data_IF_421934302952
#
_entry.id   IF_421934302952
#
_cell.length_a   1.000
_cell.length_b   1.000
_cell.length_c   1.000
_cell.angle_alpha   90.00
_cell.angle_beta   90.00
_cell.angle_gamma   90.00
#
_symmetry.space_group_name_H-M   'P 1'
#
loop_
_entity.id
_entity.type
_entity.pdbx_description
1 polymer ?
#
# COMPACT_ATOMS: atom_id res chain seq x y z
N UNK A 1 4.40 -49.99 -45.05
CA UNK A 1 5.12 -48.18 -45.61
C UNK A 1 4.21 -47.25 -45.78
N UNK A 2 4.15 -46.85 -44.82
CA UNK A 2 3.46 -45.57 -45.44
C UNK A 2 4.15 -44.23 -45.38
N UNK A 3 4.53 -43.73 -46.02
CA UNK A 3 5.61 -41.90 -45.71
C UNK A 3 4.31 -41.38 -46.02
N UNK A 4 4.48 -39.86 -44.97
CA UNK A 4 3.97 -38.78 -44.70
C UNK A 4 5.46 -37.50 -45.08
N UNK A 5 5.55 -37.08 -46.45
CA UNK A 5 5.98 -35.68 -46.51
C UNK A 5 4.66 -34.32 -46.12
N UNK A 6 5.59 -33.68 -45.23
CA UNK A 6 5.31 -32.63 -45.10
C UNK A 6 6.36 -31.58 -45.53
N UNK A 7 6.41 -30.72 -46.14
CA UNK A 7 7.10 -29.41 -46.26
C UNK A 7 6.32 -28.06 -46.37
N UNK A 8 6.57 -27.01 -45.78
CA UNK A 8 5.87 -26.20 -45.20
C UNK A 8 6.74 -25.11 -44.91
N UNK A 9 7.43 -24.11 -45.73
CA UNK A 9 8.19 -22.59 -45.65
C UNK A 9 7.27 -21.57 -45.38
N UNK A 10 7.76 -20.96 -43.97
CA UNK A 10 7.24 -19.92 -44.05
C UNK A 10 8.07 -19.00 -43.81
N UNK A 11 7.92 -17.78 -44.99
CA UNK A 11 8.57 -16.84 -45.40
C UNK A 11 8.46 -15.62 -44.22
N UNK A 12 9.51 -15.39 -43.41
CA UNK A 12 9.15 -13.71 -43.05
C UNK A 12 9.62 -12.58 -43.77
N UNK A 13 8.66 -11.61 -43.85
CA UNK A 13 9.10 -9.90 -44.66
C UNK A 13 9.46 -9.48 -43.07
N UNK A 14 10.05 -9.20 -42.97
CA UNK A 14 10.88 -7.75 -42.55
C UNK A 14 11.51 -6.22 -42.98
N UNK A 15 10.06 -6.14 -42.94
CA UNK A 15 10.09 -4.42 -43.01
C UNK A 15 9.16 -3.51 -42.57
N UNK A 16 8.75 -3.20 -41.01
CA UNK A 16 8.32 -1.96 -41.00
C UNK A 16 9.18 -1.39 -39.66
N UNK A 17 9.20 0.35 -39.89
CA UNK A 17 10.42 1.38 -39.52
C UNK A 17 9.66 1.91 -38.01
N UNK A 18 10.38 2.63 -37.67
CA UNK A 18 10.33 3.62 -36.53
C UNK A 18 9.46 4.08 -36.12
N UNK A 19 8.49 3.54 -35.63
CA UNK A 19 6.82 4.58 -35.17
C UNK A 19 7.16 5.22 -33.60
N UNK A 20 6.55 6.16 -33.51
CA UNK A 20 7.29 7.38 -32.20
C UNK A 20 6.26 6.88 -31.21
N UNK A 21 7.14 6.62 -29.89
CA UNK A 21 7.21 6.22 -29.07
C UNK A 21 6.18 7.63 -28.44
N UNK A 22 4.81 7.41 -27.95
CA UNK A 22 4.52 8.05 -27.02
C UNK A 22 2.96 8.56 -26.97
N UNK A 23 2.29 7.47 -26.34
CA UNK A 23 1.07 8.41 -25.74
C UNK A 23 -0.17 6.80 -25.57
N UNK A 24 0.27 5.95 -24.16
CA UNK A 24 -0.08 4.78 -23.84
C UNK A 24 -0.85 4.70 -22.41
N UNK A 25 0.04 5.86 -21.60
CA UNK A 25 -0.07 5.44 -20.07
C UNK A 25 -1.63 5.71 -19.22
N UNK A 26 -2.38 6.25 -19.95
CA UNK A 26 -3.67 6.48 -19.25
C UNK A 26 -4.04 5.04 -19.30
N UNK A 27 -4.26 4.46 -20.17
CA UNK A 27 -4.97 3.14 -20.28
C UNK A 27 -3.95 1.79 -19.81
N UNK A 28 -3.17 2.16 -19.51
CA UNK A 28 -2.52 1.34 -18.51
C UNK A 28 -2.80 1.79 -17.16
N UNK A 29 -3.12 2.75 -16.17
CA UNK A 29 -3.71 2.90 -15.10
C UNK A 29 -4.97 2.38 -14.48
N UNK A 30 -5.88 2.57 -15.29
CA UNK A 30 -6.97 1.98 -15.36
C UNK A 30 -7.61 0.76 -15.30
N UNK A 31 -6.33 -0.39 -16.39
CA UNK A 31 -6.63 -1.85 -16.01
C UNK A 31 -6.04 -2.34 -15.13
N UNK A 32 -4.84 -1.92 -14.48
CA UNK A 32 -4.14 -2.11 -12.76
C UNK A 32 -4.99 -2.12 -12.15
N UNK A 33 -5.74 -0.48 -12.26
CA UNK A 33 -7.22 -0.31 -11.11
C UNK A 33 -8.25 -1.52 -11.06
N UNK A 34 -8.77 -1.84 -12.31
CA UNK A 34 -9.26 -2.85 -12.36
C UNK A 34 -9.04 -4.60 -12.13
N UNK A 35 -8.07 -4.89 -12.55
CA UNK A 35 -7.18 -5.90 -12.04
C UNK A 35 -7.21 -5.77 -10.52
N UNK A 36 -6.60 -4.90 -9.75
CA UNK A 36 -6.79 -4.55 -8.13
C UNK A 36 -7.65 -4.81 -7.59
N UNK A 37 -9.33 -4.21 -7.83
CA UNK A 37 -10.70 -4.05 -7.62
C UNK A 37 -10.75 -5.97 -7.60
N UNK A 38 -10.74 -6.76 -9.03
CA UNK A 38 -11.26 -7.83 -9.15
C UNK A 38 -10.24 -8.79 -7.93
N UNK A 39 -9.09 -8.24 -8.17
CA UNK A 39 -8.76 -9.15 -6.88
C UNK A 39 -9.00 -9.24 -5.10
N UNK A 40 -9.11 -8.02 -5.02
CA UNK A 40 -9.57 -7.59 -3.75
C UNK A 40 -11.03 -8.40 -3.59
N UNK A 41 -12.25 -8.01 -4.41
CA UNK A 41 -13.23 -8.78 -4.37
C UNK A 41 -13.40 -10.23 -4.34
N UNK A 42 -12.04 -11.18 -5.02
CA UNK A 42 -12.41 -12.51 -4.87
C UNK A 42 -11.81 -12.45 -3.11
N UNK A 43 -10.57 -12.20 -3.00
CA UNK A 43 -10.28 -12.43 -1.62
C UNK A 43 -11.10 -11.32 -0.53
N UNK A 44 -12.61 -10.47 -0.76
CA UNK A 44 -13.22 -10.49 0.25
C UNK A 44 -14.11 -11.13 0.37
N UNK A 45 -14.38 -12.16 -1.25
CA UNK A 45 -15.64 -13.18 -1.43
C UNK A 45 -15.08 -14.48 -0.25
N UNK A 46 -13.67 -15.05 -0.68
CA UNK A 46 -13.25 -16.02 -0.08
C UNK A 46 -13.25 -15.71 2.11
N UNK A 47 -12.83 -14.62 2.42
CA UNK A 47 -13.04 -14.23 3.95
C UNK A 47 -14.22 -14.38 4.42
N UNK A 48 -15.50 -14.02 3.73
CA UNK A 48 -16.50 -14.22 4.43
C UNK A 48 -17.48 -16.04 4.29
N UNK A 49 -16.35 -16.35 3.53
CA UNK A 49 -17.15 -17.90 3.42
C UNK A 49 -16.81 -18.41 5.33
N UNK A 50 -17.64 -19.30 5.30
CA UNK A 50 -17.90 -20.38 6.98
C UNK A 50 -16.51 -21.38 6.48
N UNK A 51 -15.88 -21.93 5.25
CA UNK A 51 -15.07 -22.55 5.09
C UNK A 51 -13.51 -22.00 5.70
N UNK A 52 -12.73 -22.56 6.91
CA UNK A 52 -11.83 -22.43 7.27
C UNK A 52 -10.54 -22.19 6.20
N UNK A 53 -10.21 -23.30 5.18
CA UNK A 53 -9.36 -23.01 4.24
C UNK A 53 -9.67 -22.14 3.26
N UNK A 54 -11.01 -21.10 3.00
CA UNK A 54 -11.28 -20.82 2.01
C UNK A 54 -10.77 -19.24 2.58
N UNK A 55 -11.04 -18.98 3.86
CA UNK A 55 -10.87 -17.60 4.53
C UNK A 55 -9.42 -17.71 4.61
N UNK A 56 -8.72 -18.61 4.87
CA UNK A 56 -7.02 -18.40 5.19
C UNK A 56 -7.08 -17.87 3.92
N UNK A 57 -7.38 -18.47 2.54
CA UNK A 57 -6.76 -18.23 1.23
C UNK A 57 -6.78 -17.05 0.78
N UNK A 58 -7.92 -16.28 1.28
CA UNK A 58 -8.49 -14.95 1.18
C UNK A 58 -7.16 -13.79 1.87
N UNK A 59 -7.30 -14.07 3.14
CA UNK A 59 -6.20 -13.29 4.05
C UNK A 59 -4.82 -13.40 3.67
N UNK A 60 -4.09 -14.93 3.12
CA UNK A 60 -3.21 -15.29 1.93
C UNK A 60 -3.14 -14.18 0.69
N UNK A 61 -4.04 -14.05 0.20
CA UNK A 61 -4.38 -13.39 -0.76
C UNK A 61 -3.71 -11.80 -0.74
N UNK A 62 -4.66 -11.47 0.57
CA UNK A 62 -4.65 -9.86 1.16
C UNK A 62 -3.04 -9.65 1.53
N UNK A 63 -2.49 -10.85 1.69
CA UNK A 63 -1.26 -10.61 2.21
C UNK A 63 -0.08 -10.43 1.09
N UNK A 64 -0.04 -11.15 -0.19
CA UNK A 64 -0.46 -10.92 -1.07
C UNK A 64 -0.01 -9.38 -2.14
N UNK A 65 -1.91 -9.15 -1.90
CA UNK A 65 -1.84 -8.04 -2.39
C UNK A 65 -1.28 -6.53 -2.04
N UNK A 66 -1.81 -6.85 -0.79
CA UNK A 66 -0.72 -5.50 0.16
C UNK A 66 0.99 -5.29 0.27
N UNK A 67 1.44 -6.34 -0.16
CA UNK A 67 2.70 -6.62 -0.43
C UNK A 67 3.47 -5.91 -1.84
N UNK A 68 4.11 -4.64 -2.02
CA UNK A 68 4.63 -3.94 -3.17
C UNK A 68 5.48 -4.84 -3.86
N UNK A 69 6.05 -5.87 -3.41
CA UNK A 69 7.32 -6.76 -3.90
C UNK A 69 6.74 -7.80 -4.90
N UNK A 70 5.39 -8.09 -4.07
CA UNK A 70 4.93 -8.89 -4.70
C UNK A 70 3.60 -9.35 -5.75
N UNK A 71 3.28 -7.97 -5.58
CA UNK A 71 1.86 -7.29 -6.58
C UNK A 71 2.20 -6.36 -7.25
N UNK A 72 3.42 -5.31 -6.92
CA UNK A 72 3.67 -4.27 -8.05
C UNK A 72 2.87 -2.86 -6.63
N UNK A 73 3.79 -1.89 -7.06
CA UNK A 73 3.24 -0.89 -6.24
C UNK A 73 2.44 -0.22 -6.25
N UNK A 74 1.75 0.00 -7.32
CA UNK A 74 -0.09 0.59 -8.07
C UNK A 74 -0.95 -0.11 -7.07
N UNK A 75 -1.18 -1.42 -7.32
CA UNK A 75 -2.22 -2.83 -7.01
C UNK A 75 -1.96 -2.72 -5.55
N UNK A 76 -0.55 -2.82 -4.07
CA UNK A 76 -0.11 -2.78 -3.49
C UNK A 76 -1.04 -1.68 -2.84
N UNK A 77 -0.95 -0.03 -3.49
CA UNK A 77 -1.70 1.13 -3.10
C UNK A 77 -2.87 1.11 -3.23
N UNK A 78 -3.62 0.38 -3.58
CA UNK A 78 -4.95 0.47 -3.47
C UNK A 78 -4.88 -0.79 -2.65
N UNK A 79 -4.96 -1.75 -2.59
CA UNK A 79 -5.00 -2.86 -1.39
C UNK A 79 -4.96 -2.52 -0.08
N UNK A 80 -4.03 -1.54 0.06
CA UNK A 80 -4.07 -0.51 1.19
C UNK A 80 -4.79 -0.01 1.66
N UNK A 81 -5.21 0.77 0.60
CA UNK A 81 -6.30 1.91 0.92
C UNK A 81 -7.16 0.94 1.43
N UNK A 82 -8.14 -0.04 0.55
CA UNK A 82 -9.45 -0.90 0.94
C UNK A 82 -8.82 -1.30 2.62
N UNK A 83 -7.64 -2.06 2.89
CA UNK A 83 -7.41 -2.20 3.81
C UNK A 83 -7.78 -1.31 5.09
N UNK A 84 -7.01 -0.26 5.05
CA UNK A 84 -6.85 0.83 6.06
C UNK A 84 -8.02 1.99 6.12
N UNK A 85 -8.72 2.07 4.82
CA UNK A 85 -10.14 3.02 4.77
C UNK A 85 -11.31 2.22 4.25
N UNK A 86 -11.27 1.23 4.23
CA UNK A 86 -12.46 0.61 3.24
C UNK A 86 -12.63 1.12 1.83
N UNK A 87 -11.97 1.87 1.49
CA UNK A 87 -12.02 2.06 -0.09
C UNK A 87 -10.82 2.32 -0.41
N UNK A 88 -10.76 1.63 -1.83
CA UNK A 88 -9.70 2.10 -2.66
C UNK A 88 -9.78 3.32 -3.26
N UNK A 89 -10.75 4.55 -3.33
CA UNK A 89 -10.74 5.66 -3.80
C UNK A 89 -9.55 6.81 -3.21
N UNK A 90 -9.24 7.37 -4.21
CA UNK A 90 -7.89 8.46 -3.50
C UNK A 90 -8.83 10.03 -3.68
N UNK A 91 -9.08 10.10 -2.76
CA UNK A 91 -9.53 11.68 -1.97
C UNK A 91 -8.74 12.45 -2.52
N UNK A 92 -8.84 13.06 -3.60
CA UNK A 92 -8.25 13.88 -4.25
C UNK A 92 -9.00 15.17 -3.50
N UNK A 93 -8.62 15.69 -2.98
CA UNK A 93 -8.91 17.24 -1.84
C UNK A 93 -8.46 18.05 -2.83
N UNK A 94 -9.15 18.73 -3.85
CA UNK A 94 -9.20 19.53 -4.31
C UNK A 94 -10.54 19.38 -5.69
N UNK A 95 -11.50 19.59 -5.17
CA UNK A 95 -12.50 19.74 -6.32
C UNK A 95 -13.80 21.07 -5.76
N UNK A 96 -13.62 21.95 -6.11
CA UNK A 96 -14.43 22.98 -5.52
C UNK A 96 -15.48 22.76 -7.15
N UNK A 97 -17.25 22.95 -6.69
CA UNK A 97 -18.31 23.06 -7.50
C UNK A 97 -18.13 22.52 -8.67
N UNK A 98 -18.72 21.22 -9.23
CA UNK A 98 -18.97 20.51 -10.36
C UNK A 98 -20.01 19.39 -10.01
N UNK A 99 -21.42 19.92 -10.10
CA UNK A 99 -22.46 18.72 -10.21
C UNK A 99 -22.08 17.81 -10.85
N UNK A 100 -22.05 16.57 -10.60
CA UNK A 100 -21.97 15.05 -11.54
C UNK A 100 -22.23 13.69 -10.70
N UNK A 101 -23.04 13.97 -9.41
CA UNK A 101 -23.81 13.01 -8.60
C UNK A 101 -23.90 11.82 -8.84
N UNK A 102 -23.35 10.98 -9.81
CA UNK A 102 -23.50 9.48 -10.46
C UNK A 102 -22.47 8.44 -9.98
N UNK A 103 -21.36 8.96 -9.96
CA UNK A 103 -20.60 8.25 -9.65
C UNK A 103 -20.35 7.38 -8.30
N UNK A 104 -21.12 8.03 -7.76
CA UNK A 104 -21.25 7.52 -6.05
C UNK A 104 -21.88 6.07 -5.96
N UNK A 105 -23.12 5.86 -6.65
CA UNK A 105 -23.29 4.77 -6.77
C UNK A 105 -23.02 3.36 -6.73
N UNK A 106 -21.44 3.30 -7.45
CA UNK A 106 -20.64 2.31 -7.34
C UNK A 106 -19.24 2.92 -7.27
N UNK A 107 -18.68 3.11 -5.85
CA UNK A 107 -17.37 2.54 -5.83
C UNK A 107 -17.33 0.99 -5.04
N UNK A 108 -17.16 0.30 -6.39
CA UNK A 108 -16.80 -1.18 -6.61
C UNK A 108 -16.23 -1.71 -4.93
N UNK A 109 -15.61 -0.82 -4.53
CA UNK A 109 -14.29 -1.21 -3.03
C UNK A 109 -14.79 -0.98 -2.11
N UNK A 110 -15.56 0.25 -2.21
CA UNK A 110 -16.58 0.53 -0.73
C UNK A 110 -17.07 -1.10 -0.40
N UNK A 111 -16.86 -1.22 0.88
CA UNK A 111 -18.00 -2.30 1.63
C UNK A 111 -17.61 -3.62 1.27
N UNK A 112 -16.64 -3.83 0.63
CA UNK A 112 -15.81 -5.18 0.83
C UNK A 112 -15.78 -6.12 2.00
N UNK A 113 -15.91 -5.07 3.02
CA UNK A 113 -16.09 -5.59 4.87
C UNK A 113 -14.46 -5.70 5.21
N UNK A 114 -13.31 -5.97 4.00
CA UNK A 114 -12.22 -6.32 4.28
C UNK A 114 -11.73 -5.40 5.83
N UNK A 115 -11.87 -4.19 6.12
CA UNK A 115 -11.43 -3.37 7.09
C UNK A 115 -11.82 -4.24 8.22
N UNK A 116 -13.16 -4.12 8.27
CA UNK A 116 -13.92 -4.30 9.09
C UNK A 116 -13.57 -6.02 9.90
N UNK A 117 -13.56 -6.80 9.17
CA UNK A 117 -13.08 -7.81 9.19
C UNK A 117 -11.45 -8.43 9.92
N UNK A 118 -10.45 -7.19 9.51
CA UNK A 118 -9.36 -7.30 9.60
C UNK A 118 -9.28 -6.68 11.47
N UNK A 119 -9.90 -5.58 11.77
CA UNK A 119 -10.10 -4.87 12.38
C UNK A 119 -10.77 -5.93 13.93
N UNK A 120 -11.85 -6.56 13.44
CA UNK A 120 -12.53 -7.53 14.01
C UNK A 120 -11.77 -8.50 14.60
N UNK A 121 -10.62 -8.90 13.85
CA UNK A 121 -10.44 -10.22 14.10
C UNK A 121 -8.86 -9.25 15.36
N UNK A 122 -8.49 -8.79 15.22
CA UNK A 122 -7.01 -7.73 15.51
C UNK A 122 -7.70 -7.38 17.32
N UNK A 123 -8.81 -7.05 17.20
CA UNK A 123 -9.55 -6.25 18.41
C UNK A 123 -10.29 -7.68 19.17
N UNK A 124 -10.70 -8.43 18.36
CA UNK A 124 -11.16 -9.34 19.75
C UNK A 124 -10.39 -9.51 20.78
N UNK A 125 -10.93 -9.45 22.37
CA UNK A 125 -9.89 -9.75 23.11
C UNK A 125 -10.44 -11.22 22.95
N UNK A 126 -8.82 -12.36 23.36
CA UNK A 126 -8.95 -13.15 23.97
C UNK A 126 -9.13 -13.68 25.18
N UNK A 127 -10.44 -13.54 25.25
CA UNK A 127 -11.56 -14.23 26.08
C UNK A 127 -11.39 -15.62 26.92
N UNK A 128 -10.43 -15.77 27.48
CA UNK A 128 -10.64 -17.33 27.92
C UNK A 128 -11.30 -18.36 27.22
N UNK A 129 -10.49 -19.16 26.18
CA UNK A 129 -11.03 -20.52 25.48
C UNK A 129 -10.88 -21.58 26.96
N UNK A 130 -12.00 -22.75 27.07
CA UNK A 130 -12.04 -24.01 27.51
C UNK A 130 -10.61 -24.75 26.78
N UNK A 131 -10.35 -25.88 27.59
CA UNK A 131 -9.46 -26.62 27.06
C UNK A 131 -10.19 -27.97 26.08
N UNK A 132 -10.87 -27.85 25.35
CA UNK A 132 -12.01 -28.90 24.87
C UNK A 132 -10.91 -29.07 23.64
N UNK A 133 -10.49 -30.49 23.06
CA UNK A 133 -9.77 -31.02 21.82
C UNK A 133 -10.09 -30.52 20.38
N UNK A 134 -11.31 -30.08 20.08
CA UNK A 134 -12.23 -29.50 19.21
C UNK A 134 -11.44 -27.70 19.06
N UNK A 135 -11.60 -27.64 20.74
CA UNK A 135 -11.29 -26.02 20.83
C UNK A 135 -9.78 -25.64 20.32
N UNK A 136 -9.00 -26.77 20.76
CA UNK A 136 -7.44 -26.63 20.27
C UNK A 136 -7.30 -26.37 18.55
N UNK A 137 -7.93 -26.91 17.92
CA UNK A 137 -8.01 -27.00 16.42
C UNK A 137 -8.51 -25.67 15.64
N UNK A 138 -9.45 -25.30 16.60
CA UNK A 138 -10.09 -23.83 15.88
C UNK A 138 -9.62 -22.83 16.53
N UNK A 139 -8.26 -22.72 17.61
CA UNK A 139 -7.94 -22.35 18.43
C UNK A 139 -6.39 -21.51 17.26
N UNK A 140 -5.61 -22.84 16.66
CA UNK A 140 -4.61 -23.11 15.86
C UNK A 140 -4.94 -22.24 14.80
N UNK A 141 -6.28 -22.38 13.88
CA UNK A 141 -6.75 -21.50 12.77
C UNK A 141 -6.93 -20.06 12.88
N UNK A 142 -7.53 -20.00 14.39
CA UNK A 142 -8.04 -18.28 14.84
C UNK A 142 -5.91 -17.76 14.82
N UNK A 143 -5.74 -18.50 15.27
CA UNK A 143 -4.01 -17.62 15.47
C UNK A 143 -3.44 -17.78 14.32
N UNK A 144 -3.34 -18.78 13.13
CA UNK A 144 -3.10 -18.71 12.20
C UNK A 144 -4.06 -17.69 11.06
N UNK A 145 -5.06 -16.84 11.42
CA UNK A 145 -5.59 -16.06 10.28
C UNK A 145 -5.28 -14.80 11.36
N UNK A 146 -4.96 -14.43 12.64
CA UNK A 146 -4.85 -13.74 13.51
C UNK A 146 -3.16 -12.99 12.58
N UNK A 147 -2.41 -13.90 12.45
CA UNK A 147 -1.38 -13.69 12.44
C UNK A 147 -0.86 -13.07 10.64
N UNK A 148 -2.14 -13.89 9.89
CA UNK A 148 -2.46 -12.73 8.85
C UNK A 148 -2.79 -11.47 8.41
N UNK A 149 -3.85 -11.33 9.47
CA UNK A 149 -4.47 -9.94 9.37
C UNK A 149 -3.58 -8.64 9.89
N UNK A 150 -2.57 -9.74 11.32
CA UNK A 150 -1.53 -8.40 11.40
C UNK A 150 -0.48 -8.02 10.31
N UNK A 151 -0.26 -9.30 9.57
CA UNK A 151 1.02 -9.12 8.50
C UNK A 151 0.42 -7.96 7.58
N UNK A 152 -1.26 -8.05 6.59
CA UNK A 152 -1.77 -7.51 6.08
C UNK A 152 -2.11 -5.82 6.60
N UNK A 153 -2.39 -5.88 7.88
CA UNK A 153 -1.99 -4.61 8.33
C UNK A 153 -0.72 -3.60 8.56
N UNK A 154 0.43 -4.41 8.31
CA UNK A 154 1.70 -4.04 8.54
C UNK A 154 2.18 -3.43 7.11
N UNK A 155 1.61 -4.32 6.45
CA UNK A 155 2.04 -4.21 4.71
C UNK A 155 1.26 -3.05 4.44
N UNK A 156 0.33 -3.43 4.64
CA UNK A 156 -0.73 -1.87 3.95
C UNK A 156 -0.17 -0.52 5.05
N UNK A 157 0.34 -0.22 6.14
CA UNK A 157 0.56 1.10 6.65
C UNK A 157 2.04 0.75 6.56
N UNK A 158 2.99 0.08 5.39
CA UNK A 158 4.52 0.52 5.36
C UNK A 158 3.77 0.50 3.76
N UNK A 159 3.82 0.15 3.22
CA UNK A 159 3.07 0.44 1.56
C UNK A 159 2.63 1.79 1.25
N UNK A 160 1.67 2.43 2.23
CA UNK A 160 1.59 3.93 2.12
C UNK A 160 2.80 4.71 2.50
N UNK A 161 3.76 4.57 3.58
CA UNK A 161 4.42 4.99 4.17
C UNK A 161 5.72 5.24 3.24
N UNK A 162 5.86 4.17 2.09
CA UNK A 162 7.08 4.21 1.18
C UNK A 162 6.55 4.84 0.06
N UNK A 163 5.26 4.90 -0.96
CA UNK A 163 4.97 4.60 -1.78
C UNK A 163 5.18 6.47 -2.04
N UNK A 164 4.91 7.32 -0.66
CA UNK A 164 5.16 9.13 -0.59
C UNK A 164 6.34 9.36 -1.09
N UNK A 165 7.33 8.32 0.10
CA UNK A 165 8.99 9.13 -0.53
C UNK A 165 9.27 8.95 -1.86
N UNK A 166 9.08 7.83 -2.31
CA UNK A 166 9.20 7.93 -4.15
C UNK A 166 9.11 9.04 -4.75
N UNK A 167 7.74 9.71 -4.62
CA UNK A 167 6.59 11.00 -5.06
C UNK A 167 7.91 12.13 -4.82
N UNK A 168 8.39 12.24 -3.71
CA UNK A 168 9.01 13.54 -3.24
C UNK A 168 10.87 13.33 -3.50
N UNK A 169 10.94 12.14 -4.19
CA UNK A 169 12.50 11.84 -4.53
C UNK A 169 12.14 12.46 -5.96
N UNK A 170 11.40 12.35 -6.83
CA UNK A 170 11.65 12.39 -8.09
C UNK A 170 11.27 13.62 -8.47
N UNK A 171 10.53 14.66 -7.29
CA UNK A 171 10.28 16.37 -7.86
C UNK A 171 11.36 17.18 -7.42
N UNK A 172 13.01 16.57 -7.28
CA UNK A 172 14.39 16.90 -6.59
C UNK A 172 15.03 17.21 -7.42
N UNK A 173 14.96 17.02 -8.87
CA UNK A 173 16.25 17.18 -10.17
C UNK A 173 15.84 17.81 -11.36
N UNK A 174 15.82 18.64 -11.41
CA UNK A 174 15.85 19.71 -12.46
C UNK A 174 17.00 20.97 -12.44
N UNK A 175 18.04 20.45 -11.69
CA UNK A 175 19.12 21.19 -12.22
C UNK A 175 19.34 21.36 -13.97
N UNK A 176 18.90 22.30 -14.11
CA UNK A 176 19.11 22.73 -15.50
C UNK A 176 21.18 22.74 -15.30
N UNK A 177 21.51 21.75 -16.01
CA UNK A 177 22.75 21.86 -16.73
C UNK A 177 23.17 22.42 -17.99
N UNK A 178 22.34 23.61 -18.84
CA UNK A 178 23.12 24.19 -19.45
C UNK A 178 24.58 24.90 -19.63
N UNK A 179 25.18 24.69 -20.76
CA UNK A 179 26.67 24.80 -20.71
C UNK A 179 27.79 24.23 -20.87
N UNK A 180 28.26 23.66 -22.17
CA UNK A 180 28.59 24.12 -23.27
C UNK A 180 30.17 24.62 -23.68
N UNK A 181 30.78 23.99 -24.23
CA UNK A 181 32.15 24.45 -24.82
C UNK A 181 33.49 24.04 -23.64
N UNK A 182 34.52 23.27 -24.17
CA UNK A 182 35.64 23.39 -24.94
C UNK A 182 36.95 24.01 -24.69
N UNK A 183 37.96 23.59 -24.01
CA UNK A 183 39.16 23.72 -24.06
C UNK A 183 39.95 24.70 -23.78
N UNK A 184 41.09 24.63 -22.82
CA UNK A 184 42.14 25.65 -22.60
C UNK A 184 42.08 26.83 -21.54
N UNK A 185 43.89 26.44 -21.37
CA UNK A 185 44.76 27.76 -20.49
C UNK A 185 44.52 28.12 -18.94
N UNK A 186 45.11 27.34 -18.06
CA UNK A 186 45.86 27.48 -16.89
C UNK A 186 46.08 28.96 -16.83
N UNK A 187 45.56 29.60 -14.79
CA UNK A 187 46.23 30.27 -14.43
C UNK A 187 45.79 30.41 -13.14
N UNK A 188 46.76 30.61 -12.25
CA UNK A 188 46.14 30.52 -10.74
C UNK A 188 45.84 31.91 -10.39
N UNK A 189 44.53 32.19 -9.50
CA UNK A 189 44.62 33.28 -8.98
C UNK A 189 43.91 33.16 -7.12
N UNK A 190 44.54 34.10 -6.17
CA UNK A 190 44.20 33.85 -5.24
C UNK A 190 42.87 33.72 -4.09
N UNK A 191 42.78 33.68 -2.50
CA UNK A 191 42.06 33.12 -2.16
C UNK A 191 41.14 34.46 -1.72
N UNK A 192 39.99 34.85 -1.93
CA UNK A 192 38.61 35.54 -1.59
C UNK A 192 37.87 35.07 -0.09
N UNK A 193 38.13 36.10 0.79
CA UNK A 193 37.37 35.91 2.46
C UNK A 193 36.42 35.78 1.87
N UNK A 194 35.47 34.95 3.44
CA UNK A 194 34.37 35.07 3.22
C UNK A 194 33.58 35.69 4.14
N UNK A 195 32.23 36.65 3.77
CA UNK A 195 31.07 36.62 4.50
C UNK A 195 30.23 37.38 3.42
N UNK A 196 28.96 38.32 3.87
CA UNK A 196 28.18 37.52 5.20
C UNK A 196 26.36 37.12 4.85
N UNK A 197 25.29 36.31 5.81
CA UNK A 197 23.83 36.26 5.59
C UNK A 197 23.39 36.12 4.16
N UNK A 198 22.80 34.89 4.64
CA UNK A 198 21.28 34.69 4.05
C UNK A 198 20.58 33.87 5.24
N UNK A 199 19.58 35.15 5.84
CA UNK A 199 18.98 34.69 6.73
C UNK A 199 17.75 33.67 5.95
N UNK A 200 17.71 32.38 6.44
CA UNK A 200 16.76 31.36 5.47
C UNK A 200 15.37 32.02 6.01
N UNK A 201 14.43 32.29 5.17
CA UNK A 201 12.68 32.91 5.55
C UNK A 201 12.22 31.17 5.95
N UNK A 202 11.52 31.00 6.59
CA UNK A 202 10.77 30.73 7.34
C UNK A 202 9.97 29.95 6.67
N UNK A 203 11.02 28.59 5.90
CA UNK A 203 9.74 27.66 5.45
C UNK A 203 8.59 27.27 6.63
N UNK A 204 7.36 27.49 6.09
CA UNK A 204 5.79 26.71 6.72
C UNK A 204 6.15 25.57 6.45
N UNK A 205 6.31 24.75 7.48
CA UNK A 205 5.71 22.58 7.48
C UNK A 205 5.04 22.73 6.40
N UNK A 206 5.52 22.04 5.05
CA UNK A 206 4.54 21.40 4.06
C UNK A 206 4.19 20.32 5.14
N UNK A 207 2.82 20.43 4.96
CA UNK A 207 1.69 19.22 5.45
C UNK A 207 1.64 18.41 4.93
N UNK A 208 2.68 16.83 5.37
CA UNK A 208 3.01 16.14 4.50
C UNK A 208 1.31 15.71 4.84
N UNK A 209 0.88 15.35 3.27
CA UNK A 209 -0.45 14.52 2.97
C UNK A 209 -0.28 12.87 3.93
N UNK A 210 0.79 12.38 3.80
CA UNK A 210 0.58 10.89 4.85
C UNK A 210 -0.02 11.02 6.16
N UNK A 211 0.22 12.20 6.73
CA UNK A 211 -0.97 12.42 8.30
C UNK A 211 -2.22 12.21 8.08
N UNK A 212 -2.66 12.50 7.21
CA UNK A 212 -4.49 12.26 6.73
C UNK A 212 -4.61 10.73 6.59
N UNK A 213 -4.38 10.10 6.07
CA UNK A 213 -4.14 8.29 5.81
C UNK A 213 -4.29 7.85 7.37
N UNK A 214 -3.20 7.80 7.87
CA UNK A 214 -3.13 6.98 9.24
C UNK A 214 -3.69 8.05 10.89
N UNK A 215 -3.59 8.78 10.22
CA UNK A 215 -4.68 9.59 11.57
C UNK A 215 -6.29 9.30 11.14
N UNK A 216 -6.96 9.79 9.58
CA UNK A 216 -7.93 8.69 9.47
C UNK A 216 -8.11 7.81 10.06
N UNK A 217 -7.10 6.28 9.45
CA UNK A 217 -7.53 5.03 10.44
C UNK A 217 -7.77 4.82 11.73
N UNK A 218 -6.92 5.96 12.06
CA UNK A 218 -7.20 6.09 13.86
C UNK A 218 -8.50 6.57 14.23
N UNK A 219 -8.72 7.68 14.04
CA UNK A 219 -10.17 8.46 13.81
C UNK A 219 -11.57 7.32 13.63
N UNK A 220 -11.25 6.72 12.54
CA UNK A 220 -11.56 6.12 12.35
C UNK A 220 -12.39 4.75 12.86
N UNK A 221 -11.28 4.14 13.30
CA UNK A 221 -11.26 2.84 13.89
C UNK A 221 -11.88 3.18 14.96
N UNK A 222 -11.16 4.29 15.72
CA UNK A 222 -11.99 4.74 17.36
C UNK A 222 -13.32 5.02 17.25
N UNK A 223 -13.97 5.13 16.06
CA UNK A 223 -15.32 5.99 16.22
C UNK A 223 -16.08 4.68 15.70
N UNK A 224 -15.89 3.90 14.75
CA UNK A 224 -16.92 3.05 14.39
C UNK A 224 -16.45 1.70 15.47
N UNK A 225 -15.72 1.33 16.22
CA UNK A 225 -15.31 0.00 16.70
C UNK A 225 -15.62 0.49 18.59
N UNK A 226 -15.57 1.71 18.84
CA UNK A 226 -15.91 1.78 20.51
C UNK A 226 -14.22 1.77 20.95
N UNK A 227 -13.00 1.05 20.44
CA UNK A 227 -12.04 0.73 21.26
C UNK A 227 -11.01 1.42 20.27
N UNK A 228 -9.65 1.50 20.95
CA UNK A 228 -8.42 2.06 20.21
C UNK A 228 -7.50 0.91 19.84
N UNK A 229 -7.34 0.96 18.54
CA UNK A 229 -6.63 0.52 17.74
C UNK A 229 -5.28 0.27 18.22
N UNK A 230 -4.51 1.44 18.67
CA UNK A 230 -3.43 1.17 19.41
C UNK A 230 -3.16 0.70 20.71
N UNK A 231 -4.26 0.63 21.63
CA UNK A 231 -4.15 -0.17 22.62
C UNK A 231 -4.44 -1.30 22.11
N UNK A 232 -4.84 -2.25 21.01
CA UNK A 232 -4.87 -3.76 20.87
C UNK A 232 -3.53 -3.93 20.18
N UNK A 233 -2.90 -3.26 19.85
CA UNK A 233 -1.46 -3.47 18.99
C UNK A 233 -0.19 -3.40 20.18
N UNK A 234 -0.39 -2.09 21.37
CA UNK A 234 0.15 -2.61 22.67
C UNK A 234 0.05 -3.66 23.37
N UNK A 235 -1.22 -4.11 23.32
CA UNK A 235 -1.38 -5.27 24.49
C UNK A 235 -0.94 -6.63 23.31
N UNK A 236 -0.96 -6.96 22.09
CA UNK A 236 0.17 -7.63 21.33
C UNK A 236 1.22 -7.78 21.61
N UNK A 237 2.08 -6.48 21.25
CA UNK A 237 3.88 -6.26 21.74
C UNK A 237 3.59 -6.99 22.99
N UNK A 238 3.03 -6.57 23.76
CA UNK A 238 3.08 -7.04 25.53
C UNK A 238 3.27 -8.61 25.36
N UNK A 239 2.72 -9.27 24.35
CA UNK A 239 3.18 -10.42 24.58
C UNK A 239 3.74 -11.50 23.80
N UNK A 240 4.97 -10.46 23.01
CA UNK A 240 6.05 -11.00 22.46
C UNK A 240 7.30 -11.83 23.10
N UNK A 241 6.92 -12.73 24.22
CA UNK A 241 7.98 -13.38 24.78
C UNK A 241 7.06 -14.96 24.21
N UNK A 242 5.76 -14.86 24.24
CA UNK A 242 4.93 -15.73 24.09
C UNK A 242 4.60 -15.54 22.18
N UNK A 243 4.72 -14.62 22.08
CA UNK A 243 4.36 -14.71 20.09
C UNK A 243 5.06 -13.43 19.78
N UNK A 244 6.80 -13.78 19.37
CA UNK A 244 7.03 -12.61 18.57
C UNK A 244 7.05 -12.11 17.78
N UNK A 245 5.94 -13.24 16.54
CA UNK A 245 6.17 -13.14 15.18
C UNK A 245 5.05 -11.63 15.11
N UNK A 246 3.73 -11.75 16.20
CA UNK A 246 3.13 -10.92 16.32
C UNK A 246 3.22 -9.74 16.97
N UNK A 247 4.16 -9.95 17.95
CA UNK A 247 4.85 -8.81 18.46
C UNK A 247 5.73 -7.63 17.31
N UNK A 248 6.45 -8.63 16.31
CA UNK A 248 7.27 -7.98 15.04
C UNK A 248 6.18 -7.33 14.53
N UNK A 249 5.18 -7.68 14.26
CA UNK A 249 4.19 -7.29 13.12
C UNK A 249 3.69 -5.82 14.10
N UNK A 250 3.38 -6.20 15.33
CA UNK A 250 3.01 -5.00 16.10
C UNK A 250 3.33 -3.87 16.17
N UNK A 251 4.78 -4.14 16.39
CA UNK A 251 6.01 -3.04 16.08
C UNK A 251 5.78 -2.13 15.36
N UNK A 252 6.14 -3.03 14.28
CA UNK A 252 5.89 -1.88 12.90
C UNK A 252 4.83 -1.82 12.78
N UNK A 253 3.29 -1.58 12.73
CA UNK A 253 2.41 -1.37 12.39
C UNK A 253 2.39 0.33 13.38
N UNK A 254 2.65 -0.12 15.08
CA UNK A 254 3.49 1.28 16.01
C UNK A 254 4.21 2.16 15.43
N UNK A 255 5.15 1.59 15.18
CA UNK A 255 6.00 2.82 14.49
C UNK A 255 5.34 3.47 13.12
N UNK A 256 4.70 3.16 12.19
CA UNK A 256 4.14 3.50 11.40
C UNK A 256 3.33 4.79 11.69
N UNK A 257 2.38 4.09 12.67
CA UNK A 257 1.27 4.82 13.34
C UNK A 257 1.64 6.20 13.94
N UNK A 258 2.65 5.65 14.99
CA UNK A 258 3.20 6.99 15.68
C UNK A 258 4.13 7.91 14.90
N UNK A 259 4.80 7.46 13.82
CA UNK A 259 4.61 8.78 12.73
C UNK A 259 4.46 9.90 12.43
N UNK A 260 2.73 8.98 12.18
CA UNK A 260 1.82 9.45 11.67
C UNK A 260 1.24 10.88 12.56
N UNK A 261 1.22 10.31 13.98
CA UNK A 261 0.25 11.30 14.90
C UNK A 261 1.46 12.40 15.51
N UNK A 262 2.79 11.94 15.30
CA UNK A 262 3.79 13.16 16.18
C UNK A 262 3.79 14.55 15.07
N UNK A 263 3.06 15.58 15.75
CA UNK A 263 2.99 16.87 15.68
C UNK A 263 1.77 17.80 16.03
N UNK A 264 1.64 17.86 17.29
CA UNK A 264 -0.07 18.54 17.23
C UNK A 264 0.84 19.94 18.27
#
# INVERSE_FOLDING_TARGET
MAGLKTEGDISFDSTTGPHPLHVDSDANMSDCVDKALVALNIAASLIKKDRVDARRLGMESLVLLTDPLRAGIETAKIASRVVLLGSAREEHSGGLDGEDDVDALFDESAGLGIRETILEMIMEDDQGGSEDDEEIIEKEFHDSLFNLCLTVLSNALHTMEVSERSIHSSSGSTQHGAFGGDDNDDKPSPPRKPSPTRRRAATEPAVSPDRRVTKKFIDETSSTFGVDVLSSLIRILGQAKANPHDAYHSARCLGVLFKGCGNS
#
